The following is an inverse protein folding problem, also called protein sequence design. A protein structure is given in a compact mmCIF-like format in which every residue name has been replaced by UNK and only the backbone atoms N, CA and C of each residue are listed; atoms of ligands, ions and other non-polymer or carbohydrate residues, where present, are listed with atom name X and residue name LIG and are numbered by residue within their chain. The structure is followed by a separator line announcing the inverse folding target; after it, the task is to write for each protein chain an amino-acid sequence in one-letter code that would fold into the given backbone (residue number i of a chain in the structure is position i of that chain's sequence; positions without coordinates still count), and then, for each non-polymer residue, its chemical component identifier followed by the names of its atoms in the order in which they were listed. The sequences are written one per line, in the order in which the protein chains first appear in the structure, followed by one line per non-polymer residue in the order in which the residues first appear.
data_IF_497113478895
#
_entry.id   IF_497113478895
#
_cell.length_a   1.000
_cell.length_b   1.000
_cell.length_c   1.000
_cell.angle_alpha   90.00
_cell.angle_beta   90.00
_cell.angle_gamma   90.00
#
_symmetry.space_group_name_H-M   'P 1'
#
loop_
_entity.id
_entity.type
_entity.pdbx_description
1 polymer ?
#
# COMPACT_ATOMS: atom_id res chain seq x y z
N UNK A 1 32.53 12.44 -17.91
CA UNK A 1 32.16 10.89 -17.98
C UNK A 1 30.45 10.64 -17.27
N UNK A 2 29.70 10.41 -18.17
CA UNK A 2 28.29 10.43 -17.20
C UNK A 2 28.42 9.04 -16.05
N UNK A 3 28.15 9.55 -14.68
CA UNK A 3 28.03 8.31 -14.03
C UNK A 3 26.56 7.49 -14.41
N UNK A 4 26.49 6.39 -14.87
CA UNK A 4 25.35 5.54 -14.76
C UNK A 4 24.41 5.35 -13.63
N UNK A 5 24.70 6.01 -12.60
CA UNK A 5 24.26 5.51 -11.28
C UNK A 5 23.84 6.54 -10.98
N UNK A 6 23.69 7.75 -11.43
CA UNK A 6 22.37 9.41 -10.76
C UNK A 6 21.70 9.33 -12.04
N UNK A 7 20.77 9.64 -11.45
CA UNK A 7 19.70 10.31 -12.36
C UNK A 7 19.55 11.92 -12.92
N UNK A 8 18.89 12.55 -13.95
CA UNK A 8 19.44 13.41 -15.01
C UNK A 8 18.94 14.81 -13.76
N UNK A 9 18.14 14.31 -12.44
CA UNK A 9 18.04 15.35 -11.36
C UNK A 9 19.29 15.13 -10.41
N UNK A 10 20.10 14.23 -10.35
CA UNK A 10 21.45 13.81 -9.70
C UNK A 10 21.07 12.97 -8.42
N UNK A 11 20.03 11.94 -8.63
CA UNK A 11 19.67 11.12 -7.33
C UNK A 11 20.53 9.96 -7.86
N UNK A 12 21.33 9.80 -6.39
CA UNK A 12 21.89 8.16 -6.59
C UNK A 12 21.06 6.89 -6.51
N UNK A 13 20.65 5.91 -7.40
CA UNK A 13 20.14 4.93 -7.44
C UNK A 13 20.55 3.57 -6.73
N UNK A 14 21.49 4.01 -6.24
CA UNK A 14 22.13 2.98 -5.23
C UNK A 14 21.78 2.85 -4.27
N UNK A 15 22.33 3.83 -3.56
CA UNK A 15 21.22 4.52 -2.39
C UNK A 15 20.11 4.62 -2.20
N UNK A 16 19.38 4.93 -3.12
CA UNK A 16 17.66 4.78 -3.17
C UNK A 16 17.50 3.13 -3.13
N UNK A 17 18.23 2.29 -3.88
CA UNK A 17 17.86 0.45 -3.56
C UNK A 17 18.02 0.46 -2.69
N UNK A 18 19.38 0.96 -1.51
CA UNK A 18 19.19 0.39 -0.16
C UNK A 18 18.59 0.86 0.72
N UNK A 19 17.77 2.08 0.99
CA UNK A 19 16.99 2.46 1.45
C UNK A 19 15.64 1.75 1.13
N UNK A 20 15.21 1.58 -0.14
CA UNK A 20 14.06 0.71 -0.15
C UNK A 20 14.16 -0.80 0.38
N UNK A 21 15.33 -0.89 0.57
CA UNK A 21 15.20 -2.80 0.99
C UNK A 21 15.33 -2.26 2.70
N UNK A 22 15.73 -1.13 3.29
CA UNK A 22 15.43 -0.79 4.23
C UNK A 22 14.23 -0.27 5.38
N UNK A 23 13.24 0.06 4.38
CA UNK A 23 11.64 1.00 4.45
C UNK A 23 10.97 -0.01 5.14
N UNK A 24 11.16 -1.64 5.16
CA UNK A 24 10.27 -2.42 5.39
C UNK A 24 8.93 -2.67 4.78
N UNK A 25 8.18 -3.66 5.02
CA UNK A 25 7.21 -3.49 4.43
C UNK A 25 6.21 -2.39 3.57
N UNK A 26 6.48 -2.61 2.08
CA UNK A 26 5.61 -1.90 0.78
C UNK A 26 4.06 -1.22 1.76
N UNK A 27 3.33 -0.11 1.35
CA UNK A 27 2.32 -0.17 1.77
C UNK A 27 1.15 -1.14 1.61
N UNK A 28 1.20 -1.79 0.26
CA UNK A 28 0.09 -3.11 -0.09
C UNK A 28 0.81 -4.06 0.85
N UNK A 29 2.08 -4.54 1.26
CA UNK A 29 1.82 -5.35 2.09
C UNK A 29 1.74 -5.09 3.59
N UNK A 30 1.77 -3.58 3.84
CA UNK A 30 1.81 -3.43 5.05
C UNK A 30 -0.31 -3.14 5.47
N UNK A 31 -0.76 -3.10 4.50
CA UNK A 31 -2.27 -2.78 4.42
C UNK A 31 -2.94 -4.48 4.51
N UNK A 32 -2.40 -5.46 3.38
CA UNK A 32 -2.37 -6.99 3.92
C UNK A 32 -2.45 -7.35 5.49
N UNK A 33 -1.03 -6.74 5.71
CA UNK A 33 -1.05 -7.86 6.96
C UNK A 33 -1.58 -6.96 8.03
N UNK A 34 -2.31 -5.89 8.04
CA UNK A 34 -3.02 -5.27 8.89
C UNK A 34 -4.30 -5.87 8.86
N UNK A 35 -4.91 -6.09 7.57
CA UNK A 35 -6.00 -6.52 7.17
C UNK A 35 -6.17 -8.24 7.82
N UNK A 36 -5.07 -8.74 7.75
CA UNK A 36 -5.15 -10.01 8.34
C UNK A 36 -4.90 -10.38 9.73
N UNK A 37 -4.70 -9.80 10.58
CA UNK A 37 -3.56 -9.52 12.05
C UNK A 37 -4.73 -8.54 12.77
N UNK A 38 -5.02 -7.63 12.41
CA UNK A 38 -5.86 -6.58 13.24
C UNK A 38 -7.13 -6.05 12.66
N UNK A 39 -6.96 -6.53 11.36
CA UNK A 39 -8.63 -6.00 10.39
C UNK A 39 -9.49 -6.82 10.55
N UNK A 40 -10.46 -6.00 11.67
CA UNK A 40 -11.94 -6.36 11.49
C UNK A 40 -12.49 -7.53 12.08
N UNK A 41 -12.07 -8.83 12.25
CA UNK A 41 -12.52 -9.77 12.92
C UNK A 41 -13.39 -9.57 13.74
N UNK A 42 -14.50 -10.10 13.43
CA UNK A 42 -15.65 -10.32 13.66
C UNK A 42 -16.39 -8.84 14.27
N UNK A 43 -15.87 -7.69 13.32
CA UNK A 43 -16.67 -6.34 12.70
C UNK A 43 -17.52 -6.13 12.42
N UNK A 44 -17.96 -7.53 11.50
CA UNK A 44 -18.94 -7.77 10.50
C UNK A 44 -20.68 -6.90 10.74
N UNK A 45 -20.48 -7.54 12.15
CA UNK A 45 -21.54 -7.38 13.14
C UNK A 45 -21.61 -5.80 13.81
N UNK A 46 -20.55 -4.66 13.43
CA UNK A 46 -20.83 -3.73 13.96
C UNK A 46 -20.71 -2.85 12.35
N UNK A 47 -20.95 -2.77 11.20
CA UNK A 47 -21.72 -2.48 9.98
C UNK A 47 -22.69 -2.22 9.78
N UNK A 48 -23.06 -1.09 9.71
CA UNK A 48 -24.37 -0.51 9.42
C UNK A 48 -24.97 -0.79 7.60
N UNK A 49 -23.82 -1.31 6.92
CA UNK A 49 -23.52 -1.38 5.65
C UNK A 49 -24.35 -1.95 4.58
N UNK A 50 -25.63 -1.54 3.86
CA UNK A 50 -26.57 -2.70 2.94
C UNK A 50 -25.28 -2.68 1.94
N UNK A 51 -24.49 -3.77 1.88
CA UNK A 51 -23.98 -4.21 0.78
C UNK A 51 -24.51 -4.02 -1.04
N UNK A 52 -26.24 -4.59 -0.80
CA UNK A 52 -26.80 -4.27 -1.82
C UNK A 52 -27.33 -3.28 -2.19
N UNK A 53 -26.99 -2.02 -1.64
CA UNK A 53 -27.66 -0.72 -1.87
C UNK A 53 -26.06 -0.24 -2.48
N UNK A 54 -25.02 -0.29 -1.47
CA UNK A 54 -23.65 0.37 -2.45
C UNK A 54 -23.77 -0.11 -3.94
N UNK A 55 -23.88 -2.03 -3.76
CA UNK A 55 -23.96 -2.41 -5.08
C UNK A 55 -24.65 -1.39 -6.10
N UNK A 56 -26.23 -1.48 -6.16
CA UNK A 56 -26.53 -0.36 -7.04
C UNK A 56 -26.42 0.84 -7.65
N UNK A 57 -26.07 1.43 -5.80
CA UNK A 57 -25.25 2.94 -6.24
C UNK A 57 -24.27 2.55 -7.49
N UNK A 58 -23.08 2.53 -7.07
CA UNK A 58 -21.72 2.45 -8.12
C UNK A 58 -22.45 2.03 -9.49
N UNK A 59 -23.14 1.34 -9.48
CA UNK A 59 -23.56 0.51 -11.05
C UNK A 59 -24.42 1.54 -12.11
N UNK A 60 -25.17 2.54 -10.94
CA UNK A 60 -26.03 3.91 -11.75
C UNK A 60 -24.79 4.58 -12.31
#
# INVERSE_FOLDING_TARGET
MKNNNTTNVGTDIQEVKRKNAQSGMSYNEAKEYIARTTGGHNTKQLSNTDVAQVKRDIHE
#
